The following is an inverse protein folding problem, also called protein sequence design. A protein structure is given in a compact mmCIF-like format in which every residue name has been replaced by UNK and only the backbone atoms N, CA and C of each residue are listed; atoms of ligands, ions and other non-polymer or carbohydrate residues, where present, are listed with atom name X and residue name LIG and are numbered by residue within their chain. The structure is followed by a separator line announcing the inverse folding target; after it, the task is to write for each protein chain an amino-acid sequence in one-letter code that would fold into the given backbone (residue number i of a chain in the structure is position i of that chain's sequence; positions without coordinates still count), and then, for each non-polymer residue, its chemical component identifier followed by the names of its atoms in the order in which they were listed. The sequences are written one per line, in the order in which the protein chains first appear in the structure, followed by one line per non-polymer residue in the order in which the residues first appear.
data_IF_736474032486
#
_entry.id   IF_736474032486
#
_cell.length_a   1.000
_cell.length_b   1.000
_cell.length_c   1.000
_cell.angle_alpha   90.00
_cell.angle_beta   90.00
_cell.angle_gamma   90.00
#
_symmetry.space_group_name_H-M   'P 1'
#
loop_
_entity.id
_entity.type
_entity.pdbx_description
1 polymer ?
#
# COMPACT_ATOMS: atom_id res chain seq x y z
N UNK A 1 11.29 -11.22 14.51
CA UNK A 1 10.03 -10.27 14.61
C UNK A 1 10.05 -9.23 15.41
N UNK A 2 10.03 -7.92 15.35
CA UNK A 2 10.54 -6.45 16.71
C UNK A 2 9.02 -6.83 17.02
N UNK A 3 8.78 -6.97 18.12
CA UNK A 3 7.52 -6.24 18.71
C UNK A 3 7.66 -5.50 20.13
N UNK A 4 6.66 -4.96 20.57
CA UNK A 4 6.68 -3.75 21.49
C UNK A 4 4.93 -3.67 22.22
N UNK A 5 4.52 -3.33 23.26
CA UNK A 5 3.13 -3.16 23.57
C UNK A 5 3.21 -2.38 24.29
N UNK A 6 2.21 -1.83 24.38
CA UNK A 6 1.90 -0.74 25.65
C UNK A 6 0.32 -1.01 26.37
N UNK A 7 -0.37 -0.44 27.47
CA UNK A 7 -1.42 -0.16 27.49
C UNK A 7 -2.33 1.16 26.67
N UNK A 8 -3.62 1.11 27.31
CA UNK A 8 -4.45 2.16 26.12
C UNK A 8 -3.80 3.93 26.69
N UNK A 9 -3.72 3.74 27.97
CA UNK A 9 -3.39 4.94 28.52
C UNK A 9 -1.76 5.30 28.99
N UNK A 10 -0.69 4.28 28.06
CA UNK A 10 0.48 4.19 28.03
C UNK A 10 1.24 4.93 26.64
N UNK A 11 2.39 4.61 26.69
CA UNK A 11 3.32 5.11 25.60
C UNK A 11 3.87 3.72 25.13
N UNK A 12 4.34 3.89 24.09
CA UNK A 12 4.92 2.22 23.45
C UNK A 12 6.52 2.08 24.25
N UNK A 13 7.13 1.70 25.04
CA UNK A 13 8.67 1.29 25.42
C UNK A 13 9.43 0.50 24.29
N UNK A 14 10.66 0.45 24.60
CA UNK A 14 11.43 -0.33 23.64
C UNK A 14 10.94 -1.92 23.87
N UNK A 15 10.56 -2.01 22.31
CA UNK A 15 10.59 -3.14 21.94
C UNK A 15 11.74 -4.32 21.90
N UNK A 16 11.30 -5.60 21.78
CA UNK A 16 12.45 -6.89 21.01
C UNK A 16 12.36 -7.04 19.77
N UNK A 17 13.48 -7.68 19.60
CA UNK A 17 13.64 -8.81 18.16
C UNK A 17 13.45 -9.85 19.14
N UNK A 18 12.26 -10.44 18.25
CA UNK A 18 12.02 -11.88 18.73
C UNK A 18 12.05 -12.60 17.39
N UNK A 19 12.15 -14.11 17.37
CA UNK A 19 11.92 -15.33 16.37
C UNK A 19 10.90 -15.05 16.11
N UNK A 20 10.62 -15.28 14.88
CA UNK A 20 9.38 -14.88 14.14
C UNK A 20 8.61 -16.25 14.32
N UNK A 21 7.21 -16.34 14.83
CA UNK A 21 6.66 -17.44 15.37
C UNK A 21 5.36 -16.92 15.61
N UNK A 22 4.24 -17.27 16.32
CA UNK A 22 2.79 -17.08 16.79
C UNK A 22 2.61 -16.07 17.85
N UNK A 23 1.63 -15.03 17.62
CA UNK A 23 1.05 -14.06 18.66
C UNK A 23 0.24 -15.17 19.33
N UNK A 24 0.21 -14.66 20.60
CA UNK A 24 -1.11 -15.33 21.73
C UNK A 24 -2.11 -14.08 21.68
N UNK A 25 -3.40 -14.00 21.33
CA UNK A 25 -4.32 -13.35 21.95
C UNK A 25 -5.28 -13.92 22.43
N UNK A 26 -5.99 -12.75 23.88
CA UNK A 26 -7.48 -13.64 24.21
C UNK A 26 -8.35 -13.73 22.61
N UNK A 27 -9.20 -14.52 23.12
CA UNK A 27 -10.33 -14.67 22.36
C UNK A 27 -11.02 -13.61 22.12
N UNK A 28 -10.82 -12.64 23.06
CA UNK A 28 -12.46 -11.62 23.21
C UNK A 28 -11.19 -10.43 23.36
N UNK A 29 -10.04 -10.38 22.06
CA UNK A 29 -9.47 -9.16 21.82
C UNK A 29 -9.96 -8.22 20.95
N UNK A 30 -9.83 -7.35 21.24
CA UNK A 30 -10.39 -5.73 20.65
C UNK A 30 -10.24 -5.93 18.93
N UNK A 31 -8.82 -6.38 18.33
CA UNK A 31 -8.43 -6.96 16.61
C UNK A 31 -9.51 -7.95 16.42
N UNK A 32 -9.67 -8.97 17.08
CA UNK A 32 -10.63 -9.91 16.64
C UNK A 32 -11.93 -10.03 16.93
N UNK A 33 -12.16 -9.64 17.48
CA UNK A 33 -14.09 -8.87 17.59
C UNK A 33 -14.51 -7.36 16.71
N UNK A 34 -13.69 -6.82 16.89
CA UNK A 34 -14.65 -5.67 16.55
C UNK A 34 -13.45 -4.96 15.35
N UNK A 35 -12.41 -5.70 15.00
CA UNK A 35 -11.42 -5.50 13.98
C UNK A 35 -10.49 -4.03 14.49
N UNK A 36 -10.49 -3.35 15.64
CA UNK A 36 -9.39 -2.60 15.88
C UNK A 36 -8.24 -3.42 16.14
N UNK A 37 -7.53 -2.48 14.00
CA UNK A 37 -5.55 -2.85 13.82
C UNK A 37 -6.05 -2.03 12.22
N UNK A 38 -4.81 -2.14 12.54
CA UNK A 38 -3.81 -1.50 11.71
C UNK A 38 -2.91 -1.77 10.91
N UNK A 39 -2.44 -2.11 9.52
CA UNK A 39 -0.94 -2.64 8.91
C UNK A 39 -0.57 -1.72 8.29
N UNK A 40 0.63 -1.57 7.82
CA UNK A 40 1.72 -0.93 6.81
C UNK A 40 2.36 -2.32 5.75
N UNK A 41 2.71 -2.01 5.06
CA UNK A 41 3.64 -2.40 3.96
C UNK A 41 5.07 -1.82 3.62
N UNK A 42 5.81 -2.25 3.15
CA UNK A 42 7.14 -1.54 3.22
C UNK A 42 7.92 -2.35 2.82
N UNK A 43 9.48 -2.13 1.77
CA UNK A 43 10.57 -3.06 1.53
C UNK A 43 11.62 -2.34 1.99
N UNK A 44 12.59 -3.51 2.08
CA UNK A 44 14.30 -3.15 2.41
C UNK A 44 14.58 -3.83 0.96
N UNK A 45 15.24 -2.70 0.35
CA UNK A 45 16.35 -3.20 -1.03
C UNK A 45 17.27 -3.16 -0.57
N UNK A 46 18.49 -4.55 -1.16
CA UNK A 46 20.08 -4.38 -1.08
C UNK A 46 20.12 -3.77 -2.28
N UNK A 47 21.02 -3.00 -1.69
CA UNK A 47 22.28 -2.25 -3.20
C UNK A 47 23.44 -3.16 -3.65
N UNK A 48 23.67 -2.69 -4.60
CA UNK A 48 24.99 -3.68 -5.55
C UNK A 48 25.77 -3.74 -4.77
N UNK A 49 26.77 -2.33 -3.61
CA UNK A 49 27.36 -2.61 -2.49
C UNK A 49 27.51 -3.56 -1.33
N UNK A 50 26.16 -4.10 -0.87
CA UNK A 50 25.58 -5.07 -0.29
C UNK A 50 24.64 -4.61 1.20
N UNK A 51 24.93 -2.83 1.11
CA UNK A 51 23.98 -2.13 1.87
C UNK A 51 22.72 -2.34 1.65
N UNK A 52 22.03 -1.69 3.00
CA UNK A 52 20.46 -1.80 2.58
C UNK A 52 19.68 -0.29 2.24
N UNK A 53 18.31 -0.13 1.90
CA UNK A 53 17.42 1.00 1.99
C UNK A 53 16.31 0.59 2.31
N UNK A 54 16.20 1.53 3.17
CA UNK A 54 14.47 1.37 3.35
C UNK A 54 13.78 2.93 2.26
N UNK A 55 12.51 2.87 2.14
CA UNK A 55 11.90 3.68 0.96
C UNK A 55 10.93 4.25 1.72
N UNK A 56 11.08 5.49 2.16
CA UNK A 56 10.38 6.89 3.15
C UNK A 56 9.57 6.03 4.41
N UNK A 57 10.00 5.48 5.11
CA UNK A 57 10.08 5.05 6.43
C UNK A 57 8.71 5.58 7.00
N UNK A 58 9.23 7.16 7.24
CA UNK A 58 8.26 8.06 8.08
C UNK A 58 7.08 8.36 7.31
N UNK A 59 6.33 8.60 5.98
CA UNK A 59 5.39 8.23 5.29
C UNK A 59 4.26 7.70 5.68
N UNK A 60 5.33 5.68 6.00
CA UNK A 60 4.47 4.87 6.59
C UNK A 60 3.91 5.03 7.89
N UNK A 61 5.03 5.71 8.83
CA UNK A 61 4.40 5.73 10.21
C UNK A 61 3.55 7.02 10.43
N UNK A 62 3.49 7.98 9.40
CA UNK A 62 2.81 8.94 9.54
C UNK A 62 1.57 8.24 9.40
N UNK A 63 1.33 7.85 8.36
CA UNK A 63 -0.15 7.25 7.39
C UNK A 63 -0.56 6.36 8.89
N UNK A 64 -0.14 5.34 9.57
CA UNK A 64 -0.19 4.60 10.83
C UNK A 64 -0.84 5.28 11.75
N UNK A 65 0.06 6.73 12.01
CA UNK A 65 -0.29 7.43 12.95
C UNK A 65 -1.92 8.30 12.95
N UNK A 66 -2.23 8.66 11.67
CA UNK A 66 -3.36 8.79 11.35
C UNK A 66 -4.28 7.95 11.61
N UNK A 67 -4.04 6.66 11.49
CA UNK A 67 -4.39 5.43 11.17
C UNK A 67 -5.07 5.40 12.65
N UNK A 68 -4.26 5.08 13.70
CA UNK A 68 -4.52 4.74 14.89
C UNK A 68 -5.45 6.31 15.68
N UNK A 69 -5.30 7.52 15.23
CA UNK A 69 -6.06 8.08 15.94
C UNK A 69 -7.24 8.19 15.32
N UNK A 70 -7.53 7.96 14.01
CA UNK A 70 -9.28 7.85 13.60
C UNK A 70 -9.81 6.28 14.25
N UNK A 71 -9.19 5.20 14.50
CA UNK A 71 -9.56 3.87 15.02
C UNK A 71 -8.93 3.57 17.19
N UNK A 72 -8.99 5.46 17.25
CA UNK A 72 -8.76 5.62 19.07
C UNK A 72 -7.55 4.26 19.46
N UNK A 73 -6.70 4.42 19.01
CA UNK A 73 -5.47 3.79 19.30
C UNK A 73 -4.23 4.17 19.43
N UNK A 74 -3.68 4.12 20.65
CA UNK A 74 -2.12 4.88 20.75
C UNK A 74 -1.17 4.27 19.89
N UNK A 75 -0.60 5.22 18.98
CA UNK A 75 0.41 4.47 18.00
C UNK A 75 2.08 4.77 18.87
N UNK A 76 3.27 4.09 18.34
CA UNK A 76 4.56 4.12 18.39
C UNK A 76 4.59 5.60 17.49
N UNK A 77 5.66 6.30 18.39
CA UNK A 77 5.79 7.45 17.43
C UNK A 77 6.76 7.18 16.10
N UNK A 78 6.73 8.33 15.75
CA UNK A 78 7.45 7.95 14.46
C UNK A 78 9.16 7.46 14.58
N UNK A 79 9.83 7.84 15.38
CA UNK A 79 11.35 7.13 15.69
C UNK A 79 11.12 6.19 15.95
N UNK A 80 10.17 5.54 17.18
CA UNK A 80 9.73 4.44 17.10
C UNK A 80 9.37 3.55 15.92
N UNK A 81 8.44 3.65 15.71
CA UNK A 81 8.41 2.76 13.83
C UNK A 81 9.37 2.82 13.51
N UNK A 82 9.88 3.72 12.74
CA UNK A 82 11.23 3.64 11.83
C UNK A 82 12.23 2.72 12.39
N UNK A 83 12.80 2.48 13.84
CA UNK A 83 13.69 2.24 14.51
C UNK A 83 13.32 0.43 14.71
N UNK A 84 12.11 0.30 14.85
CA UNK A 84 11.69 -1.10 14.50
C UNK A 84 11.39 -2.04 13.25
N UNK A 85 11.46 -1.20 12.33
CA UNK A 85 11.56 -1.47 10.98
C UNK A 85 13.05 -1.57 10.76
N UNK A 86 14.07 -0.92 11.04
CA UNK A 86 15.45 -0.34 10.66
C UNK A 86 15.81 -2.27 11.60
N UNK A 87 15.65 -2.37 12.74
CA UNK A 87 15.86 -3.53 13.22
C UNK A 87 15.71 -4.73 13.28
N UNK A 88 14.00 -5.21 12.09
CA UNK A 88 13.68 -6.06 12.14
C UNK A 88 14.30 -5.91 10.43
N UNK A 89 14.65 -5.18 9.54
CA UNK A 89 15.34 -5.38 8.59
C UNK A 89 17.02 -6.15 8.26
N UNK A 90 17.45 -5.38 9.90
CA UNK A 90 18.94 -5.90 9.88
C UNK A 90 18.74 -7.20 10.35
N UNK A 91 18.16 -7.51 11.39
CA UNK A 91 17.71 -8.82 11.94
C UNK A 91 17.84 -10.09 10.96
N UNK A 92 17.24 -9.59 9.65
CA UNK A 92 16.82 -10.46 8.64
C UNK A 92 17.49 -10.06 7.43
N UNK A 93 19.05 -9.35 7.64
CA UNK A 93 19.79 -8.72 6.75
C UNK A 93 20.20 -10.37 5.47
N UNK A 94 19.66 -11.32 6.22
CA UNK A 94 20.66 -12.40 5.61
C UNK A 94 19.56 -13.16 4.44
N UNK A 95 18.07 -12.43 4.94
CA UNK A 95 17.14 -13.21 4.01
C UNK A 95 16.59 -11.93 2.90
N UNK A 96 17.33 -11.08 2.66
CA UNK A 96 16.60 -9.39 1.69
C UNK A 96 17.88 -10.13 0.44
N UNK A 97 16.75 -10.43 -0.58
CA UNK A 97 17.40 -10.90 -1.77
C UNK A 97 18.42 -10.08 -2.34
N UNK A 98 19.46 -10.83 -3.21
CA UNK A 98 20.28 -10.35 -4.02
C UNK A 98 19.58 -8.85 -4.58
N UNK A 99 20.55 -7.96 -4.86
CA UNK A 99 20.38 -6.57 -5.57
C UNK A 99 19.55 -7.13 -7.18
N UNK A 100 18.60 -6.74 -7.39
CA UNK A 100 17.49 -6.68 -8.58
C UNK A 100 17.28 -8.20 -8.59
N UNK A 101 17.01 -9.02 -7.73
CA UNK A 101 16.14 -10.04 -7.52
C UNK A 101 15.10 -10.11 -6.79
N UNK A 102 14.85 -9.51 -5.90
CA UNK A 102 13.50 -9.18 -5.10
C UNK A 102 14.01 -8.07 -3.93
N UNK A 103 13.02 -8.19 -2.92
CA UNK A 103 13.01 -7.55 -2.22
C UNK A 103 12.45 -8.11 -0.42
N UNK A 104 12.96 -7.59 0.73
CA UNK A 104 12.33 -8.05 1.85
C UNK A 104 11.27 -7.14 2.48
N UNK A 105 10.08 -8.05 2.23
CA UNK A 105 8.83 -7.14 2.61
C UNK A 105 8.20 -7.20 3.65
N UNK A 106 8.28 -5.81 5.00
CA UNK A 106 8.46 -5.96 6.05
C UNK A 106 6.70 -5.25 6.10
N UNK A 107 6.04 -6.15 7.41
CA UNK A 107 4.67 -6.20 7.61
C UNK A 107 4.59 -5.57 9.16
N UNK A 108 4.90 -3.98 9.24
CA UNK A 108 3.97 -3.55 10.52
C UNK A 108 2.40 -3.33 10.63
N UNK A 109 2.47 -4.04 12.21
CA UNK A 109 1.16 -3.88 12.37
C UNK A 109 0.96 -3.37 13.91
N UNK A 110 -0.52 -2.93 14.29
CA UNK A 110 -0.61 -2.30 15.35
C UNK A 110 -2.15 -2.82 15.76
N UNK A 111 -2.33 -3.59 17.01
CA UNK A 111 -3.47 -4.67 17.45
C UNK A 111 -4.03 -4.24 18.43
N UNK A 112 -5.24 -3.75 18.56
CA UNK A 112 -5.56 -3.86 19.77
C UNK A 112 -6.05 -5.36 20.53
N UNK A 113 -4.41 -5.46 21.40
CA UNK A 113 -4.39 -7.05 21.75
C UNK A 113 -5.32 -7.55 23.07
N UNK A 114 -5.48 -6.28 23.68
CA UNK A 114 -5.97 -6.90 24.94
C UNK A 114 -7.92 -7.19 24.94
N UNK A 115 -8.18 -7.85 26.17
CA UNK A 115 -9.16 -8.28 26.27
C UNK A 115 -10.39 -7.49 26.39
N UNK A 116 -11.58 -7.41 25.48
CA UNK A 116 -12.53 -6.22 25.89
C UNK A 116 -13.87 -7.13 25.21
N UNK A 117 -14.69 -7.09 26.13
CA UNK A 117 -15.80 -7.66 25.57
C UNK A 117 -17.29 -6.31 25.66
N UNK A 118 -17.09 -5.89 24.50
CA UNK A 118 -18.10 -4.83 24.22
C UNK A 118 -17.29 -4.02 23.61
N UNK A 119 -18.61 -2.99 22.58
CA UNK A 119 -17.40 -1.74 21.91
C UNK A 119 -16.93 -0.60 22.67
N UNK A 120 -15.83 -0.88 22.52
CA UNK A 120 -14.54 -0.47 23.53
C UNK A 120 -13.51 0.12 22.93
N UNK A 121 -12.43 0.86 23.09
CA UNK A 121 -11.12 0.42 22.72
C UNK A 121 -10.07 -0.12 23.49
N UNK A 122 -9.72 -1.01 22.98
CA UNK A 122 -8.92 -2.63 23.58
C UNK A 122 -8.08 -1.74 24.85
N UNK A 123 -8.11 -2.47 26.26
CA UNK A 123 -6.73 -2.16 27.20
C UNK A 123 -5.54 -2.15 26.97
N UNK A 124 -4.74 -2.96 26.07
CA UNK A 124 -3.88 -3.32 25.82
C UNK A 124 -3.84 -3.26 24.25
N UNK A 125 -2.50 -3.22 23.63
CA UNK A 125 -1.87 -2.81 22.21
C UNK A 125 -0.93 -3.61 21.65
N UNK A 126 -0.79 -4.54 20.87
CA UNK A 126 0.70 -5.13 20.46
C UNK A 126 0.92 -4.24 19.32
N UNK A 127 2.55 -3.58 19.05
CA UNK A 127 2.99 -3.41 17.47
C UNK A 127 4.17 -4.24 17.63
N UNK A 128 4.27 -4.97 16.46
CA UNK A 128 4.89 -5.44 15.89
C UNK A 128 5.28 -5.55 14.40
N UNK A 129 6.78 -5.92 14.00
CA UNK A 129 6.91 -5.97 12.73
C UNK A 129 7.46 -7.00 12.15
N UNK A 130 6.97 -8.02 10.98
CA UNK A 130 7.24 -8.64 10.84
C UNK A 130 7.53 -8.87 9.31
N UNK A 131 8.79 -10.01 8.10
CA UNK A 131 9.59 -9.82 7.44
C UNK A 131 9.21 -10.99 6.66
N UNK A 132 9.45 -11.05 4.96
CA UNK A 132 9.39 -12.19 4.03
C UNK A 132 10.24 -11.99 3.07
N UNK A 133 10.94 -12.23 2.52
CA UNK A 133 11.17 -12.61 0.89
C UNK A 133 10.29 -12.39 0.04
N UNK A 134 10.75 -11.50 -0.95
CA UNK A 134 9.74 -11.44 -2.19
C UNK A 134 10.70 -11.37 -3.17
N UNK A 135 10.32 -12.25 -4.48
CA UNK A 135 11.09 -12.62 -5.72
C UNK A 135 10.36 -11.23 -6.21
N UNK A 136 11.21 -10.54 -7.43
CA UNK A 136 10.61 -9.86 -8.21
C UNK A 136 9.63 -9.85 -9.23
N UNK A 137 10.19 -11.39 -9.45
CA UNK A 137 9.28 -12.01 -10.49
C UNK A 137 7.63 -12.41 -9.57
N UNK A 138 7.30 -12.35 -8.48
CA UNK A 138 6.25 -12.46 -7.87
C UNK A 138 5.12 -11.83 -8.44
N UNK A 139 5.70 -10.94 -9.05
CA UNK A 139 4.40 -9.80 -9.39
C UNK A 139 4.38 -9.43 -10.73
N UNK A 140 5.26 -10.01 -11.23
CA UNK A 140 5.26 -9.98 -13.11
C UNK A 140 4.78 -11.31 -13.43
N UNK A 141 3.24 -10.66 -13.55
CA UNK A 141 2.55 -11.54 -14.42
C UNK A 141 2.79 -11.71 -15.64
N UNK A 142 2.42 -12.49 -16.83
CA UNK A 142 3.05 -12.49 -18.39
C UNK A 142 2.66 -10.87 -19.10
N UNK A 143 2.28 -10.09 -18.55
CA UNK A 143 1.27 -8.92 -19.38
C UNK A 143 0.69 -7.90 -17.83
N UNK A 144 -0.14 -6.73 -18.22
CA UNK A 144 -0.60 -5.80 -17.28
C UNK A 144 -1.56 -6.35 -16.83
N UNK A 145 -1.66 -5.64 -15.92
CA UNK A 145 -3.44 -6.12 -15.11
C UNK A 145 -4.28 -5.95 -16.24
N UNK A 146 -5.57 -6.83 -16.20
CA UNK A 146 -7.16 -6.82 -16.87
C UNK A 146 -7.76 -6.52 -15.35
N UNK A 147 -8.66 -5.40 -15.65
CA UNK A 147 -9.14 -5.01 -14.57
C UNK A 147 -10.93 -5.54 -14.52
N UNK A 148 -11.72 -5.13 -13.72
CA UNK A 148 -12.88 -4.77 -14.06
C UNK A 148 -13.71 -3.90 -13.61
N UNK A 149 -14.64 -2.93 -13.91
CA UNK A 149 -15.09 -1.76 -12.95
C UNK A 149 -16.33 -2.37 -12.35
N UNK A 150 -16.10 -2.43 -10.70
CA UNK A 150 -17.26 -2.75 -9.96
C UNK A 150 -17.92 -1.86 -9.80
N UNK A 151 -19.47 -2.36 -9.68
CA UNK A 151 -20.65 -1.53 -9.89
C UNK A 151 -21.80 -1.78 -8.96
N UNK A 152 -20.99 -3.00 -8.36
CA UNK A 152 -22.12 -3.97 -7.12
C UNK A 152 -22.01 -3.75 -5.36
N UNK A 153 -20.59 -3.27 -5.62
CA UNK A 153 -19.94 -3.74 -4.44
C UNK A 153 -19.04 -1.94 -4.32
N UNK A 154 -19.22 -1.44 -3.15
CA UNK A 154 -18.32 -0.64 -2.75
C UNK A 154 -17.33 -0.67 -2.15
N UNK A 155 -15.74 -0.15 -2.76
CA UNK A 155 -14.37 -0.32 -1.82
C UNK A 155 -14.61 0.62 -0.11
N UNK A 156 -15.50 1.67 -0.26
CA UNK A 156 -15.43 2.27 1.04
C UNK A 156 -16.58 3.10 0.86
N UNK A 157 -17.44 3.70 2.30
CA UNK A 157 -18.54 4.90 2.23
C UNK A 157 -17.62 6.02 2.07
N UNK A 158 -18.57 7.01 2.03
CA UNK A 158 -17.91 8.61 2.38
C UNK A 158 -18.06 8.56 3.71
N UNK A 159 -16.57 9.52 4.23
CA UNK A 159 -16.73 9.38 5.82
C UNK A 159 -16.08 8.36 6.49
N UNK A 160 -16.34 6.94 5.79
CA UNK A 160 -16.05 5.49 6.58
C UNK A 160 -14.30 5.77 6.77
N UNK A 161 -13.81 4.12 6.40
CA UNK A 161 -12.48 4.15 7.12
C UNK A 161 -11.41 3.92 5.93
N UNK A 162 -11.81 4.20 4.44
CA UNK A 162 -11.07 4.00 3.36
C UNK A 162 -9.74 4.17 2.94
N UNK A 163 -9.65 5.81 4.08
CA UNK A 163 -8.45 6.56 3.65
C UNK A 163 -7.88 5.65 4.95
N UNK A 164 -7.73 5.00 5.69
CA UNK A 164 -7.25 4.23 6.77
C UNK A 164 -6.79 3.04 6.24
N UNK A 165 -5.61 2.13 6.44
CA UNK A 165 -5.47 1.39 6.25
C UNK A 165 -5.65 0.30 7.61
N UNK A 166 -6.39 0.17 7.99
CA UNK A 166 -7.72 -0.92 8.45
C UNK A 166 -7.29 -1.96 8.11
N UNK A 167 -7.65 -2.75 8.70
CA UNK A 167 -7.74 -4.34 8.49
C UNK A 167 -9.44 -4.56 7.95
N UNK A 168 -10.27 -3.88 8.48
CA UNK A 168 -11.20 -4.25 8.01
C UNK A 168 -11.66 -3.81 6.74
N UNK A 169 -10.53 -2.96 6.32
CA UNK A 169 -11.08 -2.86 4.74
C UNK A 169 -11.10 -3.93 3.73
N UNK A 170 -9.88 -4.82 4.13
CA UNK A 170 -9.82 -5.67 3.01
C UNK A 170 -10.17 -7.21 2.89
N UNK A 171 -11.19 -7.47 3.43
CA UNK A 171 -11.85 -8.75 3.65
C UNK A 171 -13.31 -8.73 3.18
N UNK A 172 -13.86 -7.24 3.22
CA UNK A 172 -15.02 -7.29 2.08
C UNK A 172 -14.52 -7.21 0.61
N UNK A 173 -13.81 -6.54 0.50
CA UNK A 173 -13.19 -6.79 -1.34
C UNK A 173 -13.03 -7.99 -1.70
N UNK A 174 -12.96 -9.31 -0.83
CA UNK A 174 -12.48 -10.48 -1.26
C UNK A 174 -13.71 -11.01 -2.12
N UNK A 175 -14.92 -10.49 -1.95
CA UNK A 175 -16.02 -10.93 -2.61
C UNK A 175 -16.14 -10.70 -4.12
N UNK A 176 -15.66 -9.54 -4.10
CA UNK A 176 -16.03 -8.54 -5.41
C UNK A 176 -14.80 -9.20 -6.26
N UNK A 177 -13.33 -9.11 -5.52
CA UNK A 177 -12.14 -9.66 -6.25
C UNK A 177 -12.29 -11.01 -6.84
N UNK A 178 -12.86 -11.94 -5.77
CA UNK A 178 -13.31 -13.33 -6.68
C UNK A 178 -13.77 -14.01 -7.01
N UNK A 179 -14.88 -12.83 -7.45
CA UNK A 179 -15.49 -13.15 -8.70
C UNK A 179 -15.28 -12.58 -9.80
N UNK A 180 -14.30 -11.81 -9.42
CA UNK A 180 -13.68 -11.08 -11.13
C UNK A 180 -12.24 -11.97 -11.21
N UNK A 181 -12.02 -12.39 -10.13
CA UNK A 181 -10.39 -14.02 -10.69
C UNK A 181 -11.62 -14.82 -11.37
N UNK A 182 -12.83 -15.59 -11.11
CA UNK A 182 -13.52 -16.17 -11.58
C UNK A 182 -13.65 -16.22 -13.14
N UNK A 183 -13.75 -14.52 -13.71
CA UNK A 183 -14.20 -14.06 -14.99
C UNK A 183 -12.60 -13.95 -15.79
N UNK A 184 -11.43 -14.04 -15.02
CA UNK A 184 -10.32 -14.14 -15.76
C UNK A 184 -9.97 -12.71 -15.71
N UNK A 185 -10.10 -11.86 -14.81
CA UNK A 185 -9.99 -10.77 -14.36
C UNK A 185 -8.58 -10.63 -13.28
N UNK A 186 -7.96 -9.84 -13.43
CA UNK A 186 -6.64 -9.34 -12.30
C UNK A 186 -7.24 -8.51 -10.70
N UNK A 187 -7.96 -8.14 -11.12
CA UNK A 187 -8.56 -7.42 -10.14
C UNK A 187 -9.90 -6.46 -10.08
N UNK A 188 -10.42 -5.62 -9.43
CA UNK A 188 -11.44 -4.80 -9.60
C UNK A 188 -11.41 -3.11 -9.61
N UNK A 189 -11.69 -2.39 -10.06
CA UNK A 189 -11.48 -0.90 -9.91
C UNK A 189 -12.88 -0.52 -9.48
N UNK A 190 -12.75 -0.16 -8.29
CA UNK A 190 -13.90 0.46 -7.85
C UNK A 190 -14.05 1.77 -8.22
N UNK A 191 -15.77 2.40 -8.26
CA UNK A 191 -16.62 3.16 -8.42
C UNK A 191 -16.88 3.95 -7.43
N UNK A 192 -16.96 5.42 -7.33
CA UNK A 192 -17.50 6.18 -5.74
C UNK A 192 -19.01 5.54 -5.21
N UNK A 193 -19.19 5.24 -3.84
CA UNK A 193 -20.53 4.74 -3.45
C UNK A 193 -21.89 5.77 -3.78
N UNK A 194 -21.60 6.68 -3.74
CA UNK A 194 -22.55 7.86 -4.04
C UNK A 194 -23.23 7.39 -5.51
N UNK A 195 -22.58 7.99 -6.59
CA UNK A 195 -23.03 8.48 -7.52
C UNK A 195 -22.44 7.33 -8.64
N UNK A 196 -21.76 6.08 -8.66
CA UNK A 196 -21.40 5.48 -9.26
C UNK A 196 -20.75 5.85 -10.64
N UNK A 197 -20.05 6.77 -11.04
CA UNK A 197 -19.81 7.78 -11.83
C UNK A 197 -17.84 7.93 -11.87
N UNK A 198 -17.18 8.06 -10.69
CA UNK A 198 -15.93 8.61 -10.52
C UNK A 198 -15.36 7.34 -9.90
N UNK A 199 -14.03 7.35 -10.95
CA UNK A 199 -13.15 6.30 -10.14
C UNK A 199 -12.64 6.18 -8.90
N UNK A 200 -12.78 5.34 -8.07
CA UNK A 200 -12.10 5.17 -6.52
C UNK A 200 -10.24 4.32 -6.88
N UNK A 201 -9.88 3.74 -6.34
CA UNK A 201 -8.78 2.68 -5.92
C UNK A 201 -9.52 1.12 -6.63
N UNK A 202 -8.53 0.51 -6.76
CA UNK A 202 -8.46 -1.18 -7.25
C UNK A 202 -8.60 -1.34 -5.48
N UNK A 203 -8.64 -2.87 -5.38
CA UNK A 203 -8.99 -3.60 -4.24
C UNK A 203 -7.43 -3.31 -3.09
N UNK A 204 -6.18 -3.30 -3.55
CA UNK A 204 -4.93 -2.79 -2.73
C UNK A 204 -4.25 -1.65 -3.45
N UNK A 205 -4.77 -0.96 -4.60
CA UNK A 205 -3.90 -0.29 -5.37
C UNK A 205 -4.42 1.13 -6.07
N UNK A 206 -3.56 2.28 -5.51
CA UNK A 206 -4.24 3.48 -6.34
C UNK A 206 -4.13 3.29 -7.73
N UNK A 207 -4.88 4.01 -8.69
CA UNK A 207 -4.85 4.08 -10.39
C UNK A 207 -4.86 5.59 -10.46
N UNK A 208 -4.20 5.49 -11.70
CA UNK A 208 -3.95 6.32 -12.52
C UNK A 208 -4.11 6.25 -13.99
N UNK A 209 -4.60 7.37 -14.37
CA UNK A 209 -4.82 7.84 -16.48
C UNK A 209 -3.77 8.63 -16.70
N UNK A 210 -3.13 8.05 -17.70
CA UNK A 210 -2.84 9.13 -18.55
C UNK A 210 -3.27 9.22 -20.05
N UNK A 211 -3.00 10.69 -20.35
CA UNK A 211 -3.67 11.42 -21.70
C UNK A 211 -2.84 12.22 -22.09
N UNK A 212 -2.30 12.07 -23.39
CA UNK A 212 -1.32 13.13 -23.70
C UNK A 212 0.10 13.01 -22.52
N UNK A 213 0.30 14.44 -22.27
CA UNK A 213 0.87 14.96 -20.94
C UNK A 213 0.35 14.95 -19.82
N UNK A 214 -1.29 14.40 -19.81
CA UNK A 214 -1.65 14.53 -18.21
C UNK A 214 -1.90 13.07 -17.33
N UNK A 215 -1.43 13.20 -16.32
CA UNK A 215 -1.53 12.09 -15.35
C UNK A 215 -2.86 12.40 -14.31
N UNK A 216 -3.71 12.12 -14.35
CA UNK A 216 -5.10 12.06 -13.53
C UNK A 216 -5.35 10.53 -12.25
N UNK A 217 -5.33 11.88 -11.32
CA UNK A 217 -5.17 10.33 -10.20
C UNK A 217 -6.62 10.96 -9.38
N UNK A 218 -7.69 9.74 -8.68
CA UNK A 218 -8.45 10.19 -7.66
C UNK A 218 -7.93 10.60 -6.64
N UNK A 219 -8.26 11.62 -5.78
CA UNK A 219 -7.74 12.58 -4.94
C UNK A 219 -7.87 11.31 -3.86
N UNK A 220 -6.76 11.39 -3.00
CA UNK A 220 -7.08 10.95 -1.48
C UNK A 220 -7.83 11.72 -0.55
N UNK A 221 -9.07 11.74 -0.25
CA UNK A 221 -10.34 12.45 0.63
C UNK A 221 -10.71 11.52 1.00
N UNK A 222 -10.61 10.89 1.92
CA UNK A 222 -11.55 10.08 2.98
C UNK A 222 -11.72 8.49 2.40
N UNK A 223 -12.09 8.15 1.02
CA UNK A 223 -12.30 6.73 1.14
C UNK A 223 -11.28 5.85 0.43
N UNK A 224 -9.67 6.82 0.00
CA UNK A 224 -9.20 6.30 -1.10
C UNK A 224 -7.74 6.21 -0.29
N UNK A 225 -7.00 5.52 -0.17
CA UNK A 225 -6.18 5.34 0.72
C UNK A 225 -5.04 6.32 0.09
N UNK A 226 -4.45 7.04 0.98
CA UNK A 226 -2.92 8.06 0.48
C UNK A 226 -2.08 7.69 0.45
N UNK A 227 -1.51 6.74 -0.76
CA UNK A 227 -0.63 5.68 -1.15
C UNK A 227 1.04 6.21 -1.16
N UNK A 228 1.86 5.87 -0.18
CA UNK A 228 3.21 6.31 -0.27
C UNK A 228 4.09 6.27 -1.82
N UNK A 229 3.70 4.64 -2.46
CA UNK A 229 4.13 4.96 -4.06
C UNK A 229 2.94 5.62 -4.79
N UNK A 230 2.00 6.02 -4.57
CA UNK A 230 1.06 7.16 -5.36
C UNK A 230 1.54 8.74 -5.37
N UNK A 231 1.91 9.61 -3.90
CA UNK A 231 3.02 10.03 -3.74
C UNK A 231 4.06 10.45 -4.54
N UNK A 232 4.92 9.04 -4.25
CA UNK A 232 6.06 9.28 -5.17
C UNK A 232 6.04 9.41 -6.35
N UNK A 233 5.06 8.48 -7.30
CA UNK A 233 5.04 8.75 -8.52
C UNK A 233 4.69 10.01 -9.34
N UNK A 234 3.45 10.69 -8.08
CA UNK A 234 2.68 12.30 -8.57
C UNK A 234 4.48 12.94 -8.73
N UNK A 235 5.29 13.03 -7.48
CA UNK A 235 6.43 13.69 -7.50
C UNK A 235 6.97 13.63 -8.57
N UNK A 236 7.83 12.50 -8.83
CA UNK A 236 8.54 11.55 -10.18
C UNK A 236 7.59 12.17 -11.29
N UNK A 237 6.35 12.12 -11.14
CA UNK A 237 5.98 12.81 -12.64
C UNK A 237 5.72 14.54 -13.12
N UNK A 238 6.01 15.38 -11.89
CA UNK A 238 6.03 16.40 -11.85
C UNK A 238 7.73 16.84 -12.22
N UNK A 239 8.68 16.24 -11.71
CA UNK A 239 9.93 16.17 -12.10
C UNK A 239 10.14 15.82 -13.70
N UNK A 240 9.29 14.87 -14.13
CA UNK A 240 9.40 14.33 -15.79
C UNK A 240 8.69 15.34 -16.81
N UNK A 241 7.85 16.55 -16.14
CA UNK A 241 7.39 17.85 -16.68
C UNK A 241 5.88 17.26 -17.22
N UNK A 242 5.43 16.26 -16.64
CA UNK A 242 4.08 15.78 -16.69
C UNK A 242 3.10 16.90 -16.38
N UNK A 243 1.93 17.19 -16.39
CA UNK A 243 1.06 17.84 -15.56
C UNK A 243 -0.05 16.80 -14.71
N UNK A 244 0.25 16.67 -13.63
CA UNK A 244 -0.44 16.37 -12.56
C UNK A 244 -1.78 16.71 -11.71
N UNK A 245 -3.45 15.72 -12.37
CA UNK A 245 -4.12 16.20 -11.95
C UNK A 245 -4.97 15.22 -10.28
N UNK A 246 -4.82 15.95 -9.36
CA UNK A 246 -5.34 15.21 -8.36
C UNK A 246 -6.76 15.71 -8.26
N UNK A 247 -7.87 14.86 -8.43
CA UNK A 247 -9.03 15.28 -8.68
C UNK A 247 -10.15 14.01 -8.32
N UNK A 248 -11.66 14.25 -8.75
CA UNK A 248 -12.57 13.60 -9.42
C UNK A 248 -12.07 13.05 -10.80
N UNK A 249 -11.97 12.24 -10.44
CA UNK A 249 -11.89 11.22 -12.23
C UNK A 249 -13.33 10.69 -12.70
N UNK A 250 -13.91 10.84 -14.11
CA UNK A 250 -14.86 10.30 -14.12
C UNK A 250 -14.67 8.89 -14.87
N UNK A 251 -15.40 7.46 -14.62
CA UNK A 251 -15.64 6.59 -15.39
C UNK A 251 -14.75 6.67 -16.90
N UNK A 252 -15.54 7.34 -17.48
CA UNK A 252 -15.47 7.56 -18.82
C UNK A 252 -14.36 8.22 -19.12
N UNK A 253 -13.40 9.05 -18.34
CA UNK A 253 -12.00 9.31 -19.12
C UNK A 253 -11.25 7.68 -19.26
N UNK A 254 -11.82 6.34 -18.30
CA UNK A 254 -10.79 5.60 -18.97
C UNK A 254 -11.04 4.74 -20.38
N UNK A 255 -12.44 5.39 -21.02
CA UNK A 255 -12.68 4.86 -22.58
C UNK A 255 -11.65 5.87 -23.47
N UNK A 256 -11.09 7.26 -23.27
CA UNK A 256 -10.24 7.71 -23.71
C UNK A 256 -8.80 8.01 -23.32
N UNK A 257 -8.25 7.00 -22.43
CA UNK A 257 -6.99 7.33 -21.54
C UNK A 257 -5.92 6.55 -22.50
N UNK A 258 -4.99 7.21 -23.30
CA UNK A 258 -3.86 6.07 -23.41
C UNK A 258 -3.48 5.19 -22.76
N UNK A 259 -2.86 5.41 -21.35
CA UNK A 259 -2.21 4.22 -20.79
C UNK A 259 -3.34 4.66 -19.34
N UNK A 260 -2.99 3.19 -18.37
CA UNK A 260 -3.99 3.33 -16.93
C UNK A 260 -2.74 2.71 -16.45
N UNK A 261 -2.62 2.99 -15.05
CA UNK A 261 -1.56 1.66 -14.68
C UNK A 261 -2.30 1.93 -12.78
N UNK A 262 -1.58 1.43 -12.12
CA UNK A 262 -2.13 1.13 -10.76
C UNK A 262 -0.91 1.46 -9.57
N UNK A 263 -0.69 1.77 -8.75
CA UNK A 263 0.14 1.83 -7.91
C UNK A 263 0.41 1.68 -6.75
N UNK A 264 1.16 0.67 -5.86
CA UNK A 264 1.40 0.42 -4.20
C UNK A 264 2.82 -0.32 -4.38
N UNK A 265 3.01 -0.43 -2.59
CA UNK A 265 3.97 -1.41 -2.34
C UNK A 265 4.62 -2.51 -2.87
N UNK A 266 3.58 -3.37 -3.32
CA UNK A 266 3.43 -4.99 -3.82
C UNK A 266 4.14 -4.68 -5.32
N UNK A 267 3.26 -4.14 -6.24
CA UNK A 267 3.37 -3.77 -7.44
C UNK A 267 4.39 -2.84 -7.76
N UNK A 268 4.80 -1.84 -6.96
CA UNK A 268 5.23 -0.84 -7.74
C UNK A 268 4.44 -0.01 -8.34
N UNK A 269 4.84 0.23 -9.83
CA UNK A 269 3.80 0.46 -10.46
C UNK A 269 2.97 -0.72 -11.80
N UNK A 270 1.78 -0.85 -11.69
CA UNK A 270 1.74 -2.13 -12.63
C UNK A 270 0.84 -1.41 -13.57
N UNK A 271 1.16 -1.12 -14.89
CA UNK A 271 0.44 -1.29 -15.99
C UNK A 271 -1.04 -1.91 -16.17
N UNK A 272 -1.77 -1.11 -16.71
CA UNK A 272 -2.91 -1.84 -17.14
C UNK A 272 -3.20 -2.05 -18.46
N UNK A 273 -3.23 -3.42 -18.72
CA UNK A 273 -3.53 -4.16 -20.28
C UNK A 273 -5.31 -3.49 -20.75
N UNK A 274 -5.75 -4.01 -19.98
CA UNK A 274 -7.08 -3.62 -20.44
C UNK A 274 -7.93 -3.78 -19.24
N UNK A 275 -9.31 -2.44 -19.52
CA UNK A 275 -10.65 -2.20 -18.44
C UNK A 275 -11.48 -2.79 -19.22
N UNK A 276 -12.38 -3.50 -18.48
CA UNK A 276 -14.14 -4.09 -19.11
C UNK A 276 -14.81 -3.30 -17.95
N UNK A 277 -15.61 -2.05 -18.46
CA UNK A 277 -17.05 -1.13 -17.75
C UNK A 277 -18.06 -1.84 -18.27
N UNK A 278 -19.09 -2.32 -18.18
CA UNK A 278 -20.22 -3.06 -18.65
C UNK A 278 -19.84 -3.76 -20.09
N UNK A 279 -20.38 -3.69 -20.56
CA UNK A 279 -20.21 -4.64 -22.17
C UNK A 279 -18.87 -3.96 -23.02
N UNK A 280 -18.59 -2.73 -22.63
CA UNK A 280 -17.09 -2.38 -23.02
C UNK A 280 -15.70 -2.97 -22.66
N UNK A 281 -15.03 -3.18 -23.67
CA UNK A 281 -13.20 -3.62 -23.12
C UNK A 281 -12.54 -2.59 -23.63
N UNK A 282 -12.15 -1.79 -23.25
CA UNK A 282 -10.60 -1.08 -23.53
C UNK A 282 -9.10 -1.64 -23.49
N UNK A 283 -8.44 -1.48 -24.14
CA UNK A 283 -7.08 -1.82 -24.19
C UNK A 283 -6.04 -0.53 -24.10
N UNK A 284 -5.32 -0.29 -23.00
CA UNK A 284 -4.40 0.55 -22.96
C UNK A 284 -2.71 0.45 -23.60
N UNK A 285 -1.69 1.43 -24.19
CA UNK A 285 -0.89 1.18 -24.18
C UNK A 285 0.04 0.78 -23.35
N UNK A 286 1.39 -0.33 -23.36
CA UNK A 286 1.89 -0.82 -22.01
C UNK A 286 3.38 -0.63 -23.16
N UNK A 287 4.37 -1.27 -22.07
CA UNK A 287 5.53 -1.48 -22.54
C UNK A 287 6.92 -0.72 -22.53
N UNK A 288 7.76 -0.68 -23.49
CA UNK A 288 8.68 0.27 -23.29
C UNK A 288 8.09 1.57 -24.38
N UNK A 289 8.59 2.63 -23.62
CA UNK A 289 8.10 3.85 -24.30
C UNK A 289 6.86 4.35 -23.70
N UNK A 290 6.04 3.77 -22.90
CA UNK A 290 5.23 4.30 -22.02
C UNK A 290 5.71 4.97 -20.77
N UNK A 291 4.44 5.83 -20.30
CA UNK A 291 4.87 7.04 -19.13
C UNK A 291 5.07 5.94 -18.07
N UNK A 292 4.27 5.27 -18.34
CA UNK A 292 4.41 3.96 -16.96
C UNK A 292 5.66 2.97 -16.49
N UNK A 293 6.26 2.91 -17.92
CA UNK A 293 7.44 2.41 -18.00
C UNK A 293 8.36 3.47 -17.31
N UNK A 294 8.67 4.68 -18.01
CA UNK A 294 9.47 5.66 -17.34
C UNK A 294 9.35 6.42 -16.03
N UNK A 295 8.12 6.26 -15.71
CA UNK A 295 7.75 6.19 -14.57
C UNK A 295 8.20 5.02 -13.23
N UNK A 296 8.11 3.86 -13.60
CA UNK A 296 8.60 2.72 -13.15
C UNK A 296 10.06 2.55 -12.71
N UNK A 297 10.41 2.32 -13.70
CA UNK A 297 12.11 2.82 -14.13
C UNK A 297 12.69 3.68 -13.08
N UNK A 298 11.87 4.91 -12.95
CA UNK A 298 12.78 6.21 -11.93
C UNK A 298 12.75 5.75 -10.86
N UNK A 299 11.44 5.32 -10.06
CA UNK A 299 10.94 5.02 -8.85
C UNK A 299 12.17 3.55 -8.06
N UNK A 300 12.05 2.21 -9.59
CA UNK A 300 12.62 1.60 -8.98
C UNK A 300 14.57 1.78 -8.99
N UNK A 301 14.41 2.78 -10.10
CA UNK A 301 15.92 2.89 -9.78
C UNK A 301 16.69 3.69 -8.71
N UNK A 302 15.65 4.59 -7.86
CA UNK A 302 15.85 5.72 -6.89
C UNK A 302 15.91 4.32 -5.29
N UNK A 303 14.57 3.77 -5.73
CA UNK A 303 14.43 2.20 -4.68
C UNK A 303 16.10 1.74 -4.42
N UNK A 304 16.44 0.97 -5.39
CA UNK A 304 17.63 -0.04 -5.29
C UNK A 304 19.18 1.32 -5.76
N UNK A 305 19.19 2.17 -4.77
CA UNK A 305 20.13 3.20 -5.22
C UNK A 305 20.96 3.28 -6.14
N UNK A 306 20.17 2.57 -8.06
CA UNK A 306 20.56 3.15 -8.97
C UNK A 306 20.71 4.40 -9.43
N UNK A 307 19.43 4.85 -9.56
CA UNK A 307 19.40 6.29 -9.50
C UNK A 307 19.20 7.29 -8.30
N UNK A 308 20.22 8.51 -8.15
CA UNK A 308 20.17 9.06 -7.34
C UNK A 308 19.46 9.71 -6.54
N UNK A 309 19.07 9.95 -5.67
CA UNK A 309 18.31 10.41 -4.70
C UNK A 309 17.99 11.65 -4.02
N UNK A 310 17.35 12.57 -4.91
CA UNK A 310 17.90 13.90 -5.24
C UNK A 310 16.92 14.42 -3.58
N UNK A 311 16.24 13.79 -3.58
CA UNK A 311 14.51 14.27 -2.41
C UNK A 311 15.26 13.21 -1.21
N UNK A 312 16.09 12.69 -0.82
CA UNK A 312 16.29 12.15 0.28
C UNK A 312 15.07 11.04 0.68
N UNK A 313 14.44 10.20 -0.32
CA UNK A 313 13.81 9.14 0.13
C UNK A 313 14.15 7.92 0.81
N UNK A 314 15.31 7.77 0.61
CA UNK A 314 15.83 6.40 0.69
C UNK A 314 16.44 6.60 2.62
N UNK A 315 16.58 5.51 3.05
CA UNK A 315 17.24 5.59 4.54
C UNK A 315 17.89 4.53 4.22
N UNK A 316 19.67 4.66 4.39
CA UNK A 316 20.35 3.49 4.58
C UNK A 316 20.38 3.48 5.94
N UNK A 317 20.56 1.63 5.74
CA UNK A 317 20.63 0.93 7.44
C UNK A 317 21.81 -0.20 7.23
N UNK A 318 22.40 -0.26 8.33
CA UNK A 318 23.78 -1.09 8.54
C UNK A 318 23.99 -1.55 9.81
#
# INVERSE_FOLDING_TARGET
MYVMKCSRDGSFEKGEVNPYGNIQLSPSAGVLNYGQGLFEGMKSYRKEDGGLLLFRPELNAKRMMMGAERMCMPCPSLHQFVEAVKQTALANKRWVPPHGKGTLYMRPMLLGSGAVLGLAPAPEYTFLVYASPVSDDYFKGSGGLNLYVEEEYDRSARLGTGGVKSICNYAPALKAMGRAKSRGFSDVLYLDSVEKKNLEEASACNVFIVKGNVISTPAARGTILPGVTRRSIIEIAYDHGYQVEEGVVPVDQLLDADEVFCTGTAVVVAPVDTITYRDQRVQYKTGVGSVTSELYSTLVGIQRGVVEDKKGWTVEIS
#
